data_IF_969480730162
#
_entry.id   IF_969480730162
#
_cell.length_a   1.000
_cell.length_b   1.000
_cell.length_c   1.000
_cell.angle_alpha   90.00
_cell.angle_beta   90.00
_cell.angle_gamma   90.00
#
_symmetry.space_group_name_H-M   'P 1'
#
loop_
_entity.id
_entity.type
_entity.pdbx_description
1 polymer ?
#
# COMPACT_ATOMS: atom_id res chain seq x y z
N UNK A 1 34.19 9.02 16.04
CA UNK A 1 33.78 7.36 16.05
C UNK A 1 32.00 7.07 15.49
N UNK A 2 32.43 7.13 14.15
CA UNK A 2 31.13 6.69 13.60
C UNK A 2 30.08 5.62 14.21
N UNK A 3 29.09 5.53 14.39
CA UNK A 3 28.55 4.76 15.91
C UNK A 3 28.38 3.12 14.47
N UNK A 4 29.08 2.30 14.87
CA UNK A 4 29.25 0.69 14.40
C UNK A 4 27.79 0.23 14.03
N UNK A 5 27.34 1.26 15.17
CA UNK A 5 25.51 -0.36 15.28
C UNK A 5 24.63 0.59 14.77
N UNK A 6 24.79 2.23 13.58
CA UNK A 6 23.71 2.69 12.91
C UNK A 6 23.92 2.35 11.68
N UNK A 7 23.37 1.35 11.00
CA UNK A 7 23.33 1.09 9.51
C UNK A 7 22.13 2.06 9.13
N UNK A 8 22.34 2.83 7.75
CA UNK A 8 21.36 3.55 7.60
C UNK A 8 20.28 2.33 6.90
N UNK A 9 20.46 1.23 6.75
CA UNK A 9 18.97 0.58 6.32
C UNK A 9 18.56 0.13 7.63
N UNK A 10 19.01 -0.25 8.25
CA UNK A 10 18.26 -0.51 9.70
C UNK A 10 17.48 1.19 10.70
N UNK A 11 18.18 1.97 9.88
CA UNK A 11 17.35 3.68 10.38
C UNK A 11 16.13 3.98 9.41
N UNK A 12 16.26 3.26 8.29
CA UNK A 12 15.15 3.49 7.31
C UNK A 12 14.46 2.61 7.95
N UNK A 13 14.41 1.15 7.90
CA UNK A 13 13.51 0.09 8.67
C UNK A 13 12.81 0.75 9.35
N UNK A 14 13.51 0.94 10.72
CA UNK A 14 13.05 1.41 11.92
C UNK A 14 11.86 2.34 11.67
N UNK A 15 12.51 3.86 10.81
CA UNK A 15 11.42 4.83 10.33
C UNK A 15 9.80 4.04 9.61
N UNK A 16 10.36 2.98 8.79
CA UNK A 16 8.80 2.30 8.12
C UNK A 16 8.38 1.68 9.25
N UNK A 17 8.97 0.84 10.24
CA UNK A 17 8.01 0.18 11.17
C UNK A 17 7.33 1.42 12.14
N UNK A 18 7.85 3.04 12.68
CA UNK A 18 7.13 3.67 13.19
C UNK A 18 5.57 4.34 12.30
N UNK A 19 6.06 4.29 11.41
CA UNK A 19 5.05 4.82 10.55
C UNK A 19 3.91 3.46 10.49
N UNK A 20 3.91 2.40 10.36
CA UNK A 20 3.95 1.50 10.50
C UNK A 20 2.86 1.55 11.66
N UNK A 21 3.43 1.87 12.69
CA UNK A 21 3.06 1.43 13.93
C UNK A 21 1.40 2.74 14.35
N UNK A 22 2.37 3.99 13.67
CA UNK A 22 0.89 5.06 14.14
C UNK A 22 -0.17 4.55 13.04
N UNK A 23 -0.40 3.74 11.98
CA UNK A 23 -1.39 3.65 11.51
C UNK A 23 -2.09 2.33 12.62
N UNK A 24 -1.17 1.77 12.57
CA UNK A 24 -2.02 -0.07 13.48
C UNK A 24 -2.16 -0.09 14.82
N UNK A 25 -1.73 1.37 15.85
CA UNK A 25 -2.14 1.91 16.97
C UNK A 25 -3.42 2.13 17.46
N UNK A 26 -3.83 2.87 16.04
CA UNK A 26 -5.35 3.47 16.23
C UNK A 26 -5.96 3.05 15.57
N UNK A 27 -6.71 2.22 15.32
CA UNK A 27 -6.91 1.45 13.98
C UNK A 27 -8.67 2.35 13.46
N UNK A 28 -9.08 2.58 14.93
CA UNK A 28 -10.40 3.38 14.56
C UNK A 28 -10.27 4.15 13.71
N UNK A 29 -9.24 5.21 13.94
CA UNK A 29 -8.94 6.36 13.24
C UNK A 29 -7.64 6.09 11.97
N UNK A 30 -7.83 4.89 11.55
CA UNK A 30 -6.75 5.12 10.51
C UNK A 30 -7.89 3.96 8.94
N UNK A 31 -7.81 5.05 7.74
CA UNK A 31 -9.16 4.72 6.72
C UNK A 31 -7.46 4.18 5.92
N UNK A 32 -7.94 3.32 5.00
CA UNK A 32 -7.31 3.04 3.89
C UNK A 32 -8.60 3.45 2.37
N UNK A 33 -7.72 4.03 1.56
CA UNK A 33 -8.14 5.03 0.44
C UNK A 33 -7.68 4.34 -0.86
N UNK A 34 -9.31 4.09 -1.82
CA UNK A 34 -8.35 4.10 -3.09
C UNK A 34 -9.37 4.19 -3.76
N UNK A 35 -8.60 4.89 -5.31
CA UNK A 35 -9.66 5.49 -6.70
C UNK A 35 -9.45 5.19 -8.00
N UNK A 36 -10.35 4.58 -8.78
CA UNK A 36 -10.14 5.00 -9.97
C UNK A 36 -10.92 5.96 -10.76
N UNK A 37 -10.03 6.49 -12.18
CA UNK A 37 -10.33 7.29 -12.60
C UNK A 37 -10.13 6.93 -14.50
N UNK A 38 -10.49 7.83 -14.90
CA UNK A 38 -9.87 7.76 -16.67
C UNK A 38 -8.47 7.79 -17.15
N UNK A 39 -7.98 6.85 -17.73
CA UNK A 39 -7.04 7.06 -18.00
C UNK A 39 -6.15 8.56 -18.38
N UNK A 40 -4.92 8.60 -17.45
CA UNK A 40 -4.02 9.98 -17.74
C UNK A 40 -2.77 9.66 -18.74
N UNK A 41 -3.14 8.74 -19.36
CA UNK A 41 -2.22 8.33 -21.29
C UNK A 41 -2.86 9.60 -21.99
N UNK A 42 -4.09 8.83 -22.01
CA UNK A 42 -4.49 9.51 -23.42
C UNK A 42 -5.62 10.64 -23.12
N UNK A 43 -5.31 10.83 -22.06
CA UNK A 43 -6.44 12.60 -21.55
C UNK A 43 -5.60 13.31 -21.73
N UNK A 44 -4.94 13.48 -22.66
CA UNK A 44 -4.00 15.28 -22.94
C UNK A 44 -3.50 16.24 -22.29
N UNK A 45 -3.68 15.46 -20.82
CA UNK A 45 -2.79 16.74 -19.91
C UNK A 45 -3.97 17.39 -19.35
N UNK A 46 -5.38 16.83 -19.63
CA UNK A 46 -6.66 16.98 -18.69
C UNK A 46 -6.34 16.57 -17.15
N UNK A 47 -7.12 16.97 -16.20
CA UNK A 47 -7.62 16.31 -15.03
C UNK A 47 -8.52 15.23 -15.81
N UNK A 48 -8.10 13.58 -14.67
CA UNK A 48 -8.70 12.32 -15.29
C UNK A 48 -10.07 12.67 -14.51
N UNK A 49 -11.61 11.79 -15.10
CA UNK A 49 -12.78 12.00 -14.74
C UNK A 49 -12.27 10.74 -13.63
N UNK A 50 -12.94 11.21 -12.31
CA UNK A 50 -13.33 10.18 -11.32
C UNK A 50 -14.33 9.28 -11.54
N UNK A 51 -14.21 8.05 -11.48
CA UNK A 51 -15.24 7.22 -11.59
C UNK A 51 -15.68 6.39 -9.93
N UNK A 52 -14.84 6.41 -9.30
CA UNK A 52 -15.10 5.50 -8.08
C UNK A 52 -14.19 5.75 -7.10
N UNK A 53 -14.64 6.30 -5.24
CA UNK A 53 -13.47 6.36 -4.51
C UNK A 53 -14.07 5.19 -3.34
N UNK A 54 -13.29 4.47 -3.34
CA UNK A 54 -13.45 3.62 -1.72
C UNK A 54 -12.42 3.82 -0.48
N UNK A 55 -13.81 3.73 0.34
CA UNK A 55 -12.52 4.12 1.94
C UNK A 55 -12.84 3.27 2.83
N UNK A 56 -12.25 2.23 3.07
CA UNK A 56 -12.41 1.37 4.11
C UNK A 56 -11.54 1.59 5.85
N UNK A 57 -12.45 1.70 6.76
CA UNK A 57 -11.71 1.28 8.21
C UNK A 57 -11.14 0.46 8.34
N UNK A 58 -9.68 0.54 8.88
CA UNK A 58 -8.88 -0.48 9.41
C UNK A 58 -9.27 -1.36 10.26
N UNK A 59 -10.28 -0.85 11.36
CA UNK A 59 -10.83 -1.82 13.07
C UNK A 59 -12.21 -2.54 12.53
N UNK A 60 -12.63 -1.42 11.67
CA UNK A 60 -14.47 -2.17 11.72
C UNK A 60 -14.42 -2.90 10.30
N UNK A 61 -13.11 -2.55 9.34
CA UNK A 61 -13.33 -3.31 8.16
C UNK A 61 -14.91 -2.67 7.02
N UNK A 62 -15.72 -1.68 7.76
CA UNK A 62 -16.57 -1.08 7.04
C UNK A 62 -16.22 -0.06 6.14
N UNK A 63 -16.77 -0.35 4.85
CA UNK A 63 -16.21 0.59 3.84
C UNK A 63 -17.30 1.39 2.85
N UNK A 64 -16.88 2.68 3.14
CA UNK A 64 -17.31 3.63 2.43
C UNK A 64 -17.15 3.55 0.60
N UNK A 65 -18.35 3.95 -0.36
CA UNK A 65 -17.91 3.88 -1.95
C UNK A 65 -18.74 4.80 -2.07
N UNK A 66 -18.46 5.80 -2.91
CA UNK A 66 -18.68 7.12 -4.00
C UNK A 66 -18.34 6.78 -5.37
N UNK A 67 -19.28 6.48 -5.82
CA UNK A 67 -19.22 6.01 -7.38
C UNK A 67 -20.24 6.60 -8.06
N UNK A 68 -19.65 6.94 -9.81
CA UNK A 68 -20.81 7.46 -10.50
C UNK A 68 -21.90 6.50 -11.06
N UNK A 69 -21.76 4.92 -10.60
CA UNK A 69 -23.12 4.40 -11.36
C UNK A 69 -24.03 4.31 -10.05
N UNK A 70 -23.26 4.59 -8.84
CA UNK A 70 -24.38 5.19 -7.66
C UNK A 70 -25.24 5.74 -7.52
N UNK A 71 -24.27 7.02 -8.10
CA UNK A 71 -24.93 8.52 -8.38
C UNK A 71 -25.72 8.39 -9.54
N UNK A 72 -25.96 7.50 -10.40
CA UNK A 72 -26.52 7.06 -12.01
C UNK A 72 -27.86 6.42 -11.02
N UNK A 73 -27.56 5.52 -10.74
CA UNK A 73 -29.05 4.45 -9.86
C UNK A 73 -29.77 5.69 -9.08
N UNK A 74 -29.05 6.34 -8.30
CA UNK A 74 -30.79 6.94 -7.52
C UNK A 74 -30.59 8.49 -7.96
N UNK A 75 -30.57 8.78 -9.79
CA UNK A 75 -31.11 9.69 -10.31
C UNK A 75 -31.82 8.89 -11.12
N UNK A 76 -32.25 7.71 -11.53
CA UNK A 76 -32.55 6.82 -11.94
C UNK A 76 -31.91 7.42 -13.61
N UNK A 77 -31.00 7.43 -14.39
CA UNK A 77 -30.39 7.47 -14.96
C UNK A 77 -29.55 6.42 -15.59
N UNK A 78 -29.71 6.04 -16.65
CA UNK A 78 -28.66 4.85 -17.51
C UNK A 78 -27.42 4.88 -17.21
N UNK A 79 -26.83 3.97 -16.91
CA UNK A 79 -25.25 4.77 -16.76
C UNK A 79 -24.39 4.36 -17.84
N UNK A 80 -25.04 3.49 -18.72
CA UNK A 80 -24.49 3.26 -20.12
C UNK A 80 -24.61 4.22 -21.59
N UNK A 81 -25.41 5.30 -21.04
CA UNK A 81 -26.04 6.15 -22.22
C UNK A 81 -25.72 7.34 -21.68
N UNK A 82 -24.93 7.39 -20.74
CA UNK A 82 -24.76 8.90 -19.73
C UNK A 82 -23.66 9.58 -20.98
N UNK A 83 -24.56 11.29 -21.22
CA UNK A 83 -23.80 12.01 -22.04
C UNK A 83 -22.51 12.61 -20.73
N UNK A 84 -21.68 13.29 -21.58
CA UNK A 84 -20.60 13.81 -20.95
C UNK A 84 -20.98 15.24 -19.72
N UNK A 85 -22.01 15.53 -20.01
CA UNK A 85 -22.77 16.64 -19.42
C UNK A 85 -23.71 15.91 -18.24
N UNK A 86 -24.04 15.12 -18.43
CA UNK A 86 -24.81 13.97 -16.99
C UNK A 86 -23.65 13.60 -15.98
N UNK A 87 -22.40 13.15 -17.11
CA UNK A 87 -21.91 12.64 -16.16
C UNK A 87 -21.00 13.30 -15.14
N UNK A 88 -20.30 14.28 -15.51
CA UNK A 88 -19.84 15.58 -15.17
C UNK A 88 -20.82 16.27 -13.77
N UNK A 89 -22.51 16.31 -13.93
CA UNK A 89 -22.87 16.23 -12.97
C UNK A 89 -22.85 15.07 -11.96
N UNK A 90 -22.83 13.95 -12.12
CA UNK A 90 -22.70 13.04 -11.31
C UNK A 90 -21.85 12.64 -10.31
N UNK A 91 -21.02 13.30 -11.04
CA UNK A 91 -19.40 12.98 -10.54
C UNK A 91 -19.11 14.12 -9.62
N UNK A 92 -19.67 15.52 -10.16
CA UNK A 92 -19.96 16.89 -8.90
C UNK A 92 -20.62 16.17 -7.82
N UNK A 93 -21.64 15.65 -7.54
CA UNK A 93 -22.10 14.80 -6.56
C UNK A 93 -21.66 13.99 -5.64
N UNK A 94 -20.98 13.12 -6.46
CA UNK A 94 -20.28 12.10 -6.08
C UNK A 94 -18.90 12.40 -5.01
N UNK A 95 -18.18 13.27 -6.01
CA UNK A 95 -17.53 14.36 -5.39
C UNK A 95 -17.62 15.45 -3.95
N UNK A 96 -18.68 15.73 -4.05
CA UNK A 96 -19.00 16.76 -2.78
C UNK A 96 -19.37 15.81 -1.79
N UNK A 97 -20.57 14.77 -2.17
CA UNK A 97 -20.21 13.60 -0.81
C UNK A 97 -18.68 12.90 0.00
N UNK A 98 -17.78 13.18 -1.30
CA UNK A 98 -16.77 12.95 -1.14
C UNK A 98 -15.86 13.68 0.06
N UNK A 99 -16.30 14.83 -0.67
CA UNK A 99 -15.59 16.02 0.47
C UNK A 99 -16.26 15.99 1.71
N UNK A 100 -16.98 16.05 1.83
CA UNK A 100 -18.07 15.89 3.49
C UNK A 100 -17.79 15.27 3.98
N UNK A 101 -17.01 14.02 3.46
CA UNK A 101 -17.08 12.66 3.97
C UNK A 101 -15.62 13.55 4.60
N UNK A 102 -14.62 13.73 3.93
CA UNK A 102 -13.40 14.26 4.21
C UNK A 102 -13.20 14.94 5.37
N UNK A 103 -14.19 15.76 5.64
CA UNK A 103 -14.35 17.14 6.41
C UNK A 103 -14.64 16.71 7.71
N UNK A 104 -15.35 15.86 7.82
CA UNK A 104 -15.68 15.00 8.95
C UNK A 104 -14.74 14.05 10.03
N UNK A 105 -13.99 13.66 8.51
CA UNK A 105 -12.38 12.72 9.14
C UNK A 105 -11.72 13.39 8.95
N UNK A 106 -11.02 14.55 9.26
CA UNK A 106 -9.87 15.51 9.05
C UNK A 106 -8.65 15.00 9.75
N UNK A 107 -9.11 14.61 11.40
CA UNK A 107 -8.29 14.17 12.25
C UNK A 107 -7.77 12.40 12.14
N UNK A 108 -8.50 11.51 10.91
CA UNK A 108 -8.12 10.65 10.22
C UNK A 108 -6.80 10.49 10.07
N UNK A 109 -5.99 9.16 10.38
CA UNK A 109 -4.64 8.83 9.18
C UNK A 109 -5.58 8.52 7.63
N UNK A 110 -4.78 8.90 6.98
CA UNK A 110 -5.56 8.55 5.12
C UNK A 110 -4.50 7.36 4.56
N UNK A 111 -4.43 6.58 4.50
CA UNK A 111 -3.42 5.02 4.27
C UNK A 111 -3.89 5.47 2.35
N UNK A 112 -2.53 5.43 1.73
CA UNK A 112 -2.96 5.09 0.28
C UNK A 112 -1.88 4.23 -0.48
N UNK A 113 -2.23 4.29 -1.64
CA UNK A 113 -1.32 3.65 -2.61
C UNK A 113 -1.78 4.82 -4.32
N UNK A 114 0.22 5.04 -3.60
CA UNK A 114 0.39 5.97 -4.60
C UNK A 114 -0.46 7.60 -4.81
N UNK A 115 -0.86 7.47 -4.54
CA UNK A 115 -2.16 8.65 -4.48
C UNK A 115 -1.55 10.05 -3.63
N UNK A 116 -0.33 10.49 -4.92
CA UNK A 116 0.65 11.26 -4.41
C UNK A 116 1.13 12.59 -4.98
N UNK A 117 0.98 12.70 -6.63
CA UNK A 117 0.88 13.68 -7.30
C UNK A 117 -0.30 14.35 -7.68
N UNK A 118 0.09 15.18 -8.65
CA UNK A 118 -1.29 16.22 -9.15
C UNK A 118 -1.66 15.47 -10.43
N UNK A 119 -1.32 14.48 -10.78
CA UNK A 119 -1.86 13.39 -12.50
C UNK A 119 -2.76 12.42 -11.35
N UNK A 120 -2.22 11.35 -10.21
CA UNK A 120 -2.91 10.47 -9.54
C UNK A 120 -2.77 10.65 -8.03
N UNK A 121 -3.76 11.60 -7.20
CA UNK A 121 -4.03 11.57 -5.66
C UNK A 121 -4.78 12.49 -5.54
N UNK A 122 -5.12 13.19 -4.30
CA UNK A 122 -5.51 13.69 -3.46
C UNK A 122 -5.82 15.33 -4.32
N UNK A 123 -4.76 15.59 -4.77
CA UNK A 123 -4.67 16.82 -5.35
C UNK A 123 -5.31 17.23 -6.84
N UNK A 124 -5.05 15.85 -7.56
CA UNK A 124 -5.70 15.43 -8.62
C UNK A 124 -7.62 14.97 -8.90
N UNK A 125 -7.98 14.60 -7.08
CA UNK A 125 -9.50 14.90 -7.37
C UNK A 125 -9.56 16.39 -6.82
N UNK A 126 -8.73 17.02 -5.87
CA UNK A 126 -9.44 18.22 -5.55
C UNK A 126 -9.12 19.00 -6.92
N UNK A 127 -8.11 19.29 -8.10
CA UNK A 127 -7.99 19.72 -9.21
C UNK A 127 -9.95 19.39 -9.98
N UNK A 128 -10.14 17.87 -10.21
CA UNK A 128 -11.29 17.79 -10.88
C UNK A 128 -12.34 17.92 -9.90
N UNK A 129 -12.43 18.40 -8.56
CA UNK A 129 -13.47 19.02 -8.10
C UNK A 129 -13.69 20.70 -8.79
N UNK A 130 -12.52 21.18 -8.46
CA UNK A 130 -12.53 22.40 -8.76
C UNK A 130 -12.92 23.38 -10.21
N UNK A 131 -13.00 22.06 -11.15
CA UNK A 131 -13.25 21.97 -12.89
C UNK A 131 -14.87 21.92 -12.46
N UNK A 132 -15.04 21.01 -11.40
CA UNK A 132 -16.49 21.14 -11.41
C UNK A 132 -17.33 22.29 -10.55
N UNK A 133 -16.58 23.01 -9.96
CA UNK A 133 -17.12 23.88 -9.65
C UNK A 133 -17.55 23.35 -8.08
N UNK A 134 -17.18 22.21 -7.76
CA UNK A 134 -17.49 21.81 -6.30
C UNK A 134 -16.82 22.05 -5.20
N UNK A 135 -17.08 21.75 -3.86
CA UNK A 135 -15.94 21.90 -2.77
C UNK A 135 -15.21 21.36 -2.41
N UNK A 136 -13.95 22.02 -2.72
CA UNK A 136 -12.61 21.11 -2.26
C UNK A 136 -12.87 20.66 -0.64
N UNK A 137 -11.93 19.44 -0.57
CA UNK A 137 -11.61 19.06 0.52
C UNK A 137 -10.35 19.24 1.27
N UNK A 138 -9.59 19.22 2.47
CA UNK A 138 -8.24 19.68 2.70
C UNK A 138 -8.10 18.23 3.64
N UNK A 139 -6.88 17.88 3.50
CA UNK A 139 -5.67 16.94 4.38
C UNK A 139 -5.03 17.27 4.96
N UNK A 140 -4.23 17.39 6.01
CA UNK A 140 -3.05 17.65 6.37
C UNK A 140 -1.76 16.67 5.89
N UNK A 141 -0.99 17.40 5.72
CA UNK A 141 0.45 15.90 4.67
C UNK A 141 0.82 14.96 6.07
N UNK A 142 1.03 15.19 7.11
CA UNK A 142 1.40 14.27 8.13
C UNK A 142 0.34 13.48 8.19
N UNK A 143 -1.12 13.62 7.90
CA UNK A 143 -2.28 12.30 7.58
C UNK A 143 -2.33 11.71 6.25
N UNK A 144 -1.04 11.62 5.77
CA UNK A 144 -1.45 11.02 4.26
C UNK A 144 -0.24 9.86 4.22
N UNK A 145 -0.32 8.73 4.54
CA UNK A 145 0.39 7.82 4.15
C UNK A 145 0.39 7.14 3.41
N UNK A 146 1.80 7.17 2.76
CA UNK A 146 1.88 6.59 0.77
C UNK A 146 2.16 5.01 1.51
N UNK A 147 1.66 4.00 1.88
CA UNK A 147 2.10 2.69 2.16
C UNK A 147 3.26 2.26 1.05
N UNK A 148 3.20 2.24 -0.28
CA UNK A 148 4.17 1.58 -0.68
C UNK A 148 5.55 2.61 -0.41
N UNK A 149 5.72 3.62 0.22
CA UNK A 149 6.83 3.88 0.52
C UNK A 149 6.99 3.38 1.40
N UNK A 150 6.71 3.36 2.80
CA UNK A 150 6.41 2.57 3.93
C UNK A 150 6.83 0.99 3.40
N UNK A 151 6.38 0.42 2.77
CA UNK A 151 6.80 -1.26 2.94
C UNK A 151 8.56 -0.91 1.34
N UNK A 152 8.78 -0.24 1.22
CA UNK A 152 10.11 0.37 0.48
C UNK A 152 11.09 0.75 1.74
N UNK A 153 10.75 1.41 2.47
CA UNK A 153 11.57 1.69 4.16
C UNK A 153 11.85 0.62 4.96
N UNK A 154 10.47 -0.32 5.22
CA UNK A 154 10.90 -1.76 5.88
C UNK A 154 11.51 -2.55 4.79
N UNK A 155 11.30 -2.83 3.59
CA UNK A 155 11.91 -4.00 2.69
C UNK A 155 12.45 -4.03 1.69
N UNK A 156 12.82 -2.90 1.23
CA UNK A 156 13.44 -2.18 0.56
C UNK A 156 12.78 -1.44 -1.10
N UNK A 157 13.01 -1.00 -1.75
CA UNK A 157 12.21 -0.21 -3.27
C UNK A 157 12.05 -1.38 -3.66
N UNK A 158 12.52 -2.54 -3.49
CA UNK A 158 12.45 -4.15 -4.54
C UNK A 158 11.30 -4.80 -3.60
N UNK A 159 10.75 -4.20 -2.90
CA UNK A 159 9.93 -5.17 -2.16
C UNK A 159 8.70 -6.11 -2.72
N UNK A 160 8.56 -5.68 -4.40
CA UNK A 160 7.70 -6.61 -5.01
C UNK A 160 8.08 -5.92 -6.73
N UNK A 161 8.03 -6.87 -7.49
CA UNK A 161 8.20 -6.34 -9.14
C UNK A 161 6.97 -5.40 -9.80
N UNK A 162 7.38 -4.65 -10.10
CA UNK A 162 6.14 -3.80 -10.86
C UNK A 162 5.43 -4.89 -12.11
N UNK A 163 5.75 -5.69 -12.86
CA UNK A 163 5.28 -6.51 -13.62
C UNK A 163 4.99 -8.15 -13.51
N UNK A 164 3.96 -8.74 -14.07
CA UNK A 164 2.70 -7.94 -15.04
C UNK A 164 1.91 -7.06 -14.41
N UNK A 165 1.46 -6.90 -13.12
CA UNK A 165 0.34 -6.94 -13.26
C UNK A 165 -0.01 -5.59 -12.31
N UNK A 166 1.38 -4.81 -11.92
CA UNK A 166 1.83 -3.82 -11.20
C UNK A 166 1.73 -4.46 -9.32
N UNK A 167 2.77 -3.60 -9.07
CA UNK A 167 3.39 -4.43 -7.32
C UNK A 167 1.90 -4.70 -6.54
N UNK A 168 1.10 -4.01 -6.37
CA UNK A 168 -0.33 -3.78 -5.43
C UNK A 168 -0.77 -5.48 -5.49
N UNK A 169 -0.99 -5.86 -6.97
CA UNK A 169 -1.60 -6.88 -7.75
C UNK A 169 -0.77 -8.02 -7.17
N UNK A 170 0.58 -8.37 -7.30
CA UNK A 170 1.75 -9.03 -7.72
C UNK A 170 2.27 -9.44 -6.19
N UNK A 171 1.68 -8.51 -5.29
CA UNK A 171 2.17 -8.70 -3.91
C UNK A 171 0.97 -9.22 -3.35
N UNK A 172 -0.07 -8.95 -3.65
CA UNK A 172 -1.29 -9.66 -3.31
C UNK A 172 -1.50 -10.89 -3.46
N UNK A 173 -1.09 -11.49 -5.19
CA UNK A 173 -0.64 -12.92 -5.41
C UNK A 173 -0.02 -13.47 -4.61
N UNK A 174 1.69 -13.18 -4.06
CA UNK A 174 2.25 -13.67 -3.58
C UNK A 174 1.68 -13.98 -1.99
N UNK A 175 1.00 -13.04 -1.70
CA UNK A 175 0.77 -13.45 -0.27
C UNK A 175 -0.78 -14.08 -0.32
N UNK A 176 -1.15 -14.76 -1.07
CA UNK A 176 -2.34 -15.02 -1.34
C UNK A 176 -3.63 -14.46 -0.43
N UNK A 177 -3.59 -12.79 -0.81
CA UNK A 177 -4.67 -12.19 -0.70
C UNK A 177 -5.58 -12.25 -1.94
N UNK A 178 -6.42 -12.61 -1.91
CA UNK A 178 -7.87 -12.74 -3.08
C UNK A 178 -7.76 -11.31 -3.90
N UNK A 179 -7.41 -11.61 -4.70
CA UNK A 179 -7.45 -10.17 -6.00
C UNK A 179 -8.85 -10.43 -7.21
N UNK A 180 -9.68 -11.61 -7.12
CA UNK A 180 -10.48 -11.18 -8.01
C UNK A 180 -11.43 -10.02 -7.93
N UNK A 181 -11.76 -9.67 -9.37
CA UNK A 181 -12.40 -8.65 -9.61
C UNK A 181 -11.40 -7.05 -9.54
N UNK A 182 -10.27 -7.16 -9.20
CA UNK A 182 -8.96 -6.52 -8.79
C UNK A 182 -8.41 -6.33 -10.26
N UNK A 183 -8.60 -4.77 -11.26
CA UNK A 183 -8.20 -4.82 -12.50
C UNK A 183 -7.02 -4.40 -12.47
N UNK A 184 -6.24 -4.71 -13.21
CA UNK A 184 -4.91 -3.97 -13.83
C UNK A 184 -4.88 -2.37 -14.45
N UNK A 185 -3.69 -1.62 -14.27
CA UNK A 185 -4.33 -0.15 -14.60
C UNK A 185 -4.75 0.16 -15.77
N UNK A 186 -4.28 -1.27 -17.10
CA UNK A 186 -4.51 -1.00 -18.49
C UNK A 186 -5.90 -1.71 -18.52
N UNK A 187 -6.57 -2.56 -17.86
CA UNK A 187 -7.61 -2.75 -17.53
C UNK A 187 -8.87 -2.23 -17.14
N UNK A 188 -8.03 -1.67 -16.50
CA UNK A 188 -9.22 -0.48 -15.54
C UNK A 188 -9.39 1.43 -16.68
N UNK A 189 -8.65 1.31 -17.24
CA UNK A 189 -8.61 2.10 -19.08
C UNK A 189 -9.37 1.80 -19.69
N UNK A 190 -8.89 0.87 -19.96
CA UNK A 190 -10.23 -0.31 -20.89
C UNK A 190 -11.38 0.00 -20.33
N UNK A 191 -11.82 -0.38 -19.24
CA UNK A 191 -13.29 -0.73 -18.53
C UNK A 191 -13.47 0.86 -18.48
N UNK A 192 -12.97 2.27 -18.33
CA UNK A 192 -13.65 3.40 -18.49
C UNK A 192 -13.59 3.14 -19.93
N UNK A 193 -13.30 2.98 -20.97
CA UNK A 193 -13.48 3.53 -22.34
C UNK A 193 -14.95 2.99 -22.59
N UNK A 194 -14.99 1.81 -22.36
CA UNK A 194 -16.29 0.47 -22.51
C UNK A 194 -17.24 1.00 -21.55
N UNK A 195 -17.54 2.05 -20.45
CA UNK A 195 -18.10 2.26 -19.77
C UNK A 195 -18.79 1.43 -18.43
N UNK A 196 -17.90 0.39 -18.34
CA UNK A 196 -17.67 -0.53 -17.32
C UNK A 196 -17.55 -0.01 -16.07
N UNK A 197 -18.53 0.81 -15.78
CA UNK A 197 -17.92 1.99 -14.06
C UNK A 197 -18.30 0.89 -13.18
N UNK A 198 -19.65 -0.42 -12.92
CA UNK A 198 -19.83 -0.91 -12.16
C UNK A 198 -18.47 -2.25 -11.96
N UNK A 199 -18.03 -2.62 -12.38
CA UNK A 199 -16.17 -3.02 -12.78
C UNK A 199 -15.43 -2.06 -12.01
N UNK A 200 -15.00 -0.88 -12.53
CA UNK A 200 -14.06 -0.41 -11.80
C UNK A 200 -14.78 -0.11 -10.04
N UNK A 201 -15.61 0.27 -9.96
CA UNK A 201 -15.92 -0.01 -8.58
C UNK A 201 -15.75 -1.23 -8.28
N UNK A 202 -16.45 -2.07 -8.55
CA UNK A 202 -15.75 -3.56 -7.69
C UNK A 202 -14.44 -3.74 -7.52
N UNK A 203 -13.32 -3.28 -8.70
CA UNK A 203 -11.84 -2.88 -8.57
C UNK A 203 -11.91 -2.39 -7.68
N UNK A 204 -11.82 -0.99 -7.37
CA UNK A 204 -11.97 0.12 -6.05
C UNK A 204 -11.78 -0.85 -4.85
N UNK A 205 -12.99 -0.98 -4.84
CA UNK A 205 -13.45 -1.91 -3.34
C UNK A 205 -12.48 -3.25 -3.22
N UNK A 206 -12.30 -3.91 -4.08
CA UNK A 206 -11.09 -4.80 -4.14
C UNK A 206 -9.72 -4.18 -3.73
N UNK A 207 -9.67 -3.66 -3.88
CA UNK A 207 -8.04 -2.84 -4.17
C UNK A 207 -8.01 -2.49 -2.88
N UNK A 208 -8.80 -1.39 -2.28
CA UNK A 208 -9.12 -1.18 -0.51
C UNK A 208 -8.68 -2.44 0.12
N UNK A 209 -9.47 -3.70 0.31
CA UNK A 209 -9.32 -5.00 0.89
C UNK A 209 -7.79 -5.37 0.34
N UNK A 210 -7.05 -5.35 -0.30
CA UNK A 210 -5.93 -5.94 -0.89
C UNK A 210 -5.02 -4.89 -0.10
N UNK A 211 -5.33 -3.48 -0.29
CA UNK A 211 -4.56 -2.65 1.16
C UNK A 211 -4.32 -3.60 2.55
N UNK A 212 -5.48 -3.06 2.67
CA UNK A 212 -5.51 -3.38 4.08
C UNK A 212 -5.36 -4.95 4.47
N UNK A 213 -4.98 -6.03 3.54
CA UNK A 213 -4.75 -7.44 4.00
C UNK A 213 -2.94 -7.15 4.26
N UNK A 214 -2.95 -6.16 2.99
CA UNK A 214 -0.84 -5.90 2.80
C UNK A 214 -0.87 -5.58 4.63
N UNK A 215 -1.03 -4.35 4.57
CA UNK A 215 -1.07 -3.69 6.31
C UNK A 215 -1.22 -4.81 7.36
N UNK A 216 -2.04 -5.73 7.30
CA UNK A 216 -2.50 -6.74 8.27
C UNK A 216 -1.31 -7.47 8.41
N UNK A 217 -0.87 -8.31 7.03
CA UNK A 217 0.27 -8.99 7.03
C UNK A 217 1.78 -8.25 7.30
N UNK A 218 1.99 -7.23 7.21
CA UNK A 218 3.04 -6.49 7.71
C UNK A 218 3.00 -6.02 8.56
N UNK A 219 2.19 -5.85 9.85
CA UNK A 219 1.91 -5.75 10.88
C UNK A 219 2.13 -6.80 11.60
N UNK A 220 1.88 -7.99 10.95
CA UNK A 220 1.94 -9.30 11.88
C UNK A 220 3.66 -10.01 11.66
N UNK A 221 4.59 -9.17 10.42
CA UNK A 221 5.42 -10.15 10.23
C UNK A 221 5.30 -11.06 9.63
N UNK A 222 4.32 -11.23 8.66
CA UNK A 222 3.57 -12.26 8.36
C UNK A 222 3.88 -12.32 6.36
N UNK A 223 4.01 -10.81 5.97
CA UNK A 223 4.41 -10.31 4.66
C UNK A 223 5.20 -11.19 3.94
N UNK A 224 5.30 -12.10 3.19
CA UNK A 224 5.86 -12.30 1.84
C UNK A 224 6.43 -11.71 1.05
N UNK A 225 7.84 -11.05 1.14
CA UNK A 225 8.74 -10.30 0.08
C UNK A 225 9.40 -10.49 -0.97
N UNK A 226 9.84 -9.75 -2.05
CA UNK A 226 10.83 -10.27 -3.11
C UNK A 226 12.29 -10.13 -2.57
N UNK A 227 12.67 -9.62 -1.65
CA UNK A 227 14.21 -9.37 -1.45
C UNK A 227 14.51 -10.03 -0.22
N UNK A 228 15.76 -10.84 0.05
CA UNK A 228 15.83 -12.09 1.24
C UNK A 228 16.27 -11.22 2.08
N UNK A 229 16.60 -11.79 3.25
CA UNK A 229 16.49 -11.47 4.70
C UNK A 229 17.77 -10.54 4.83
N UNK A 230 18.96 -10.86 3.77
CA UNK A 230 20.04 -9.95 3.88
C UNK A 230 19.96 -8.52 3.15
N UNK A 231 19.24 -8.50 2.40
CA UNK A 231 18.79 -7.38 1.99
C UNK A 231 17.84 -6.75 2.54
N UNK A 232 16.74 -6.64 3.55
CA UNK A 232 16.27 -6.38 4.75
C UNK A 232 17.20 -5.94 5.30
N UNK A 233 18.05 -6.27 6.20
CA UNK A 233 18.74 -6.24 7.42
C UNK A 233 20.03 -5.55 7.13
N UNK A 234 20.66 -5.79 5.65
CA UNK A 234 22.38 -5.55 5.19
C UNK A 234 23.27 -6.23 6.25
N UNK A 235 24.08 -6.97 5.50
CA UNK A 235 25.47 -7.26 5.80
C UNK A 235 25.98 -6.44 6.50
N UNK A 236 25.53 -6.01 7.84
CA UNK A 236 26.05 -5.30 8.63
C UNK A 236 26.41 -6.15 9.80
N UNK A 237 27.46 -6.04 11.10
CA UNK A 237 27.00 -6.74 12.36
C UNK A 237 26.33 -5.92 13.49
N UNK A 238 25.35 -5.39 13.12
CA UNK A 238 23.71 -4.13 13.46
C UNK A 238 22.69 -5.06 13.04
N UNK A 239 22.89 -5.25 11.65
CA UNK A 239 22.00 -5.90 11.27
C UNK A 239 22.19 -7.52 11.50
N UNK A 240 23.18 -8.08 11.47
CA UNK A 240 23.09 -9.15 12.03
C UNK A 240 22.39 -9.53 13.15
N UNK A 241 22.36 -8.81 14.56
CA UNK A 241 22.25 -8.94 15.87
C UNK A 241 20.83 -8.24 15.65
N UNK A 242 20.13 -7.36 14.53
CA UNK A 242 18.72 -7.19 14.33
C UNK A 242 18.29 -8.43 14.28
N UNK A 243 18.92 -8.60 13.46
CA UNK A 243 18.56 -10.24 12.44
C UNK A 243 17.64 -11.38 13.59
N UNK A 244 18.89 -11.58 14.02
CA UNK A 244 18.86 -12.70 15.80
C UNK A 244 17.74 -11.97 16.46
N UNK A 245 17.80 -11.05 17.00
CA UNK A 245 16.48 -10.76 17.81
C UNK A 245 15.48 -10.48 16.95
N UNK A 246 15.25 -10.42 15.64
CA UNK A 246 13.82 -10.72 15.30
C UNK A 246 13.87 -11.80 15.22
N UNK A 247 14.38 -12.44 15.03
CA UNK A 247 14.18 -14.18 14.82
C UNK A 247 14.53 -14.89 15.81
N UNK A 248 14.22 -14.94 16.21
CA UNK A 248 15.04 -16.25 17.68
C UNK A 248 15.48 -17.37 17.46
N UNK A 249 14.84 -18.16 16.95
CA UNK A 249 15.70 -19.29 16.61
C UNK A 249 16.10 -19.70 15.80
N UNK A 250 16.97 -18.65 14.70
CA UNK A 250 18.52 -18.33 14.34
C UNK A 250 19.55 -18.61 15.64
N UNK A 251 19.65 -18.37 16.88
CA UNK A 251 19.88 -18.61 18.15
C UNK A 251 19.93 -19.75 18.41
N UNK A 252 19.26 -20.89 18.31
CA UNK A 252 19.06 -22.16 18.53
C UNK A 252 20.33 -22.57 17.15
N UNK A 253 19.78 -22.17 15.92
CA UNK A 253 20.65 -23.07 14.61
C UNK A 253 22.28 -22.43 14.86
N UNK A 254 22.46 -21.32 15.21
CA UNK A 254 23.73 -21.09 15.32
C UNK A 254 24.62 -21.42 16.59
N UNK A 255 23.89 -21.77 17.70
CA UNK A 255 24.24 -22.64 19.02
C UNK A 255 24.27 -24.19 18.77
N UNK A 256 23.49 -24.74 17.59
CA UNK A 256 24.09 -25.97 17.34
C UNK A 256 25.18 -26.34 16.17
N UNK A 257 25.19 -25.28 15.34
CA UNK A 257 26.08 -25.14 14.34
C UNK A 257 27.31 -24.81 15.09
N UNK A 258 27.49 -23.79 16.22
CA UNK A 258 28.74 -23.90 17.13
C UNK A 258 29.18 -24.93 17.83
N UNK A 259 28.38 -25.97 18.12
CA UNK A 259 28.29 -26.85 19.08
C UNK A 259 29.26 -28.04 17.79
N UNK A 260 28.38 -28.49 16.75
CA UNK A 260 28.92 -29.17 15.46
C UNK A 260 30.12 -28.81 15.17
N UNK A 261 30.72 -27.46 15.12
CA UNK A 261 32.39 -26.93 14.62
C UNK A 261 33.01 -27.63 15.85
N UNK A 262 32.15 -27.41 17.28
CA UNK A 262 33.52 -27.42 18.06
C UNK A 262 33.99 -28.93 18.11
N UNK A 263 33.01 -30.07 17.80
CA UNK A 263 32.90 -31.32 17.81
C UNK A 263 34.03 -31.73 16.72
N UNK A 264 34.12 -31.40 15.85
CA UNK A 264 35.04 -31.38 14.66
C UNK A 264 36.22 -30.86 14.56
N UNK A 265 36.27 -29.45 15.50
CA UNK A 265 37.38 -28.67 15.39
C UNK A 265 38.28 -29.30 16.89
N UNK A 266 37.62 -29.68 17.81
CA UNK A 266 38.70 -30.09 19.01
C UNK A 266 39.16 -31.42 18.81
N UNK A 267 39.52 -32.29 18.40
CA UNK A 267 40.09 -33.45 17.84
C UNK A 267 41.08 -33.32 16.88
N UNK A 268 40.42 -32.14 15.66
CA UNK A 268 41.83 -31.88 14.88
C UNK A 268 42.60 -31.10 15.64
N UNK A 269 42.32 -30.18 16.43
CA UNK A 269 43.76 -29.70 17.25
C UNK A 269 44.28 -30.04 18.41
N UNK A 270 43.83 -31.48 19.18
CA UNK A 270 44.28 -32.42 19.76
C UNK A 270 45.67 -33.17 19.05
N UNK A 271 44.80 -33.26 17.60
CA UNK A 271 45.91 -34.14 16.81
C UNK A 271 46.52 -33.46 16.62
N UNK A 272 46.86 -32.35 16.04
CA UNK A 272 47.88 -31.31 15.41
C UNK A 272 48.96 -30.75 17.09
N UNK A 273 48.72 -31.22 17.96
CA UNK A 273 49.22 -30.89 19.38
C UNK A 273 50.05 -32.13 19.85
N UNK A 274 49.51 -33.13 19.47
CA UNK A 274 50.40 -34.37 19.62
C UNK A 274 51.30 -34.86 18.57
N UNK A 275 51.58 -34.33 17.24
CA UNK A 275 52.50 -34.27 16.31
C UNK A 275 53.23 -33.14 16.49
N UNK A 276 53.64 -32.29 17.70
CA UNK A 276 54.93 -31.87 18.00
C UNK A 276 55.77 -32.46 19.16
#
# INVERSE_FOLDING_TARGET
MVNAFNSPRLRERRYGLDLLSEITKDKAKSLVIHYSCESFITNHGLTPRVTSICIKNINTGQTMSFSIHLQAQFNSLDINSLSISEYDKLELLMLNEFSEYVKAHTSFKWVHWNMRDSNYGFEAINNRIRILKGVSFDIDDDRKYDFPRILALIYTVKYENNKPSGRLLNLALRNNIGSENALTGGEEAKAFDDKQYLKLHMSTLKKVDIIEGIITRTNNDELIVVPGIVQVYGLTIPGIFKLIKDTPWLLLIATAFGYLLKLIVEPLLKSLIHLQ
#
